data_IF_650251486843
#
_entry.id   IF_650251486843
#
_cell.length_a   1.000
_cell.length_b   1.000
_cell.length_c   1.000
_cell.angle_alpha   90.00
_cell.angle_beta   90.00
_cell.angle_gamma   90.00
#
_symmetry.space_group_name_H-M   'P 1'
#
loop_
_entity.id
_entity.type
_entity.pdbx_description
1 polymer ?
#
# COMPACT_ATOMS: atom_id res chain seq x y z
N UNK A 1 -1.71 -17.25 -6.28
CA UNK A 1 -0.98 -16.33 -6.47
C UNK A 1 -1.67 -14.52 -6.65
N UNK A 2 -2.24 -14.08 -6.28
CA UNK A 2 -3.06 -12.79 -6.68
C UNK A 2 -2.76 -11.60 -5.73
N UNK A 3 -3.04 -11.02 -6.12
CA UNK A 3 -2.68 -9.45 -4.79
C UNK A 3 -4.24 -8.87 -4.85
N UNK A 4 -4.21 -8.67 -3.81
CA UNK A 4 -5.41 -9.09 -2.90
C UNK A 4 -6.53 -7.83 -2.56
N UNK A 5 -5.35 -6.43 -2.41
CA UNK A 5 -5.95 -5.08 -1.93
C UNK A 5 -4.20 -4.34 -2.19
N UNK A 6 -4.38 -3.30 -2.02
CA UNK A 6 -3.79 -1.84 -2.38
C UNK A 6 -4.07 -0.56 -1.53
N UNK A 7 -3.07 -0.56 -0.66
CA UNK A 7 -3.13 0.64 0.15
C UNK A 7 -1.81 1.69 -0.11
N UNK A 8 -2.59 2.86 0.01
CA UNK A 8 -1.60 4.35 0.17
C UNK A 8 -1.78 5.10 1.15
N UNK A 9 -0.85 5.01 2.03
CA UNK A 9 -0.69 5.58 3.10
C UNK A 9 0.48 7.52 2.58
N UNK A 10 -0.33 8.58 3.20
CA UNK A 10 0.62 9.05 3.32
C UNK A 10 1.61 9.76 4.04
N UNK A 11 2.44 11.11 4.17
CA UNK A 11 3.39 10.91 5.07
C UNK A 11 3.37 11.09 6.65
N UNK A 12 2.18 11.58 6.91
CA UNK A 12 1.40 10.97 8.58
C UNK A 12 0.70 10.14 8.71
N UNK A 13 0.76 9.17 7.82
CA UNK A 13 -0.14 7.74 8.29
C UNK A 13 -1.64 7.98 8.01
N UNK A 14 -1.65 8.96 6.93
CA UNK A 14 -3.71 9.09 6.64
C UNK A 14 -3.22 8.27 5.22
N UNK A 15 -5.01 7.66 5.22
CA UNK A 15 -5.29 6.64 4.36
C UNK A 15 -5.45 7.61 3.18
N UNK A 16 -4.94 7.41 1.88
CA UNK A 16 -5.20 8.17 0.86
C UNK A 16 -5.29 7.17 -0.34
N UNK A 17 -4.86 6.22 -0.33
CA UNK A 17 -5.92 4.94 -1.22
C UNK A 17 -6.26 3.65 -0.84
N UNK A 18 -7.06 3.56 -1.09
CA UNK A 18 -7.45 1.98 -0.89
C UNK A 18 -8.39 1.36 -2.19
N UNK A 19 -7.92 -0.01 -2.68
CA UNK A 19 -8.75 -0.57 -3.37
C UNK A 19 -8.24 -2.32 -3.61
N UNK A 20 -9.37 -2.93 -3.63
CA UNK A 20 -9.55 -4.38 -3.64
C UNK A 20 -9.38 -5.43 -4.53
N UNK A 21 -8.64 -5.77 -5.28
CA UNK A 21 -8.55 -6.67 -6.37
C UNK A 21 -9.21 -7.94 -6.18
N UNK A 22 -9.34 -8.49 -5.64
CA UNK A 22 -9.89 -9.88 -4.97
C UNK A 22 -10.85 -9.75 -4.23
N UNK A 23 -11.74 -10.85 -4.19
CA UNK A 23 -13.10 -11.10 -3.05
C UNK A 23 -12.05 -11.94 -1.61
N UNK A 24 -10.68 -12.26 -1.65
CA UNK A 24 -10.50 -13.00 -0.47
C UNK A 24 -9.98 -12.30 1.19
N UNK A 25 -10.67 -10.83 0.88
CA UNK A 25 -10.61 -10.15 2.10
C UNK A 25 -11.66 -9.82 2.54
N UNK A 26 -12.31 -9.77 4.08
CA UNK A 26 -13.57 -9.67 4.46
C UNK A 26 -13.47 -7.70 4.16
N UNK A 27 -14.58 -7.44 3.42
CA UNK A 27 -14.77 -6.27 3.42
C UNK A 27 -14.96 -5.26 4.64
N UNK A 28 -14.05 -4.23 4.94
CA UNK A 28 -14.20 -3.22 6.31
C UNK A 28 -14.85 -1.90 5.58
N UNK A 29 -15.45 -1.42 6.43
CA UNK A 29 -15.71 -0.60 6.28
C UNK A 29 -14.57 1.06 6.14
N UNK A 30 -15.12 2.14 5.71
CA UNK A 30 -14.42 3.11 5.12
C UNK A 30 -13.25 3.61 6.51
N UNK A 31 -14.42 3.71 7.65
CA UNK A 31 -13.53 4.15 8.89
C UNK A 31 -12.42 2.96 9.48
N UNK A 32 -12.73 1.31 8.98
CA UNK A 32 -12.24 0.80 10.01
C UNK A 32 -10.57 0.92 9.37
N UNK A 33 -10.84 1.18 7.78
CA UNK A 33 -9.36 1.24 6.77
C UNK A 33 -8.84 2.46 7.38
N UNK A 34 -9.31 3.17 7.82
CA UNK A 34 -8.48 4.91 8.32
C UNK A 34 -8.19 4.37 9.38
N UNK A 35 -8.83 3.68 10.17
CA UNK A 35 -8.39 3.29 11.77
C UNK A 35 -7.18 2.13 11.22
N UNK A 36 -6.89 1.17 10.61
CA UNK A 36 -5.58 0.44 9.99
C UNK A 36 -4.53 1.30 9.36
N UNK A 37 -4.88 1.78 8.58
CA UNK A 37 -3.82 2.84 8.33
C UNK A 37 -2.97 3.11 9.14
N UNK A 38 -3.86 4.06 10.11
CA UNK A 38 -3.26 5.20 11.71
C UNK A 38 -2.63 4.05 12.34
N UNK A 39 -3.04 2.50 12.24
CA UNK A 39 -2.93 1.79 13.65
C UNK A 39 -1.07 1.25 12.56
N UNK A 40 -1.84 0.46 11.41
CA UNK A 40 0.00 0.34 10.44
C UNK A 40 0.92 1.39 11.11
N UNK A 41 0.92 2.88 10.41
CA UNK A 41 1.77 3.67 10.86
C UNK A 41 2.22 3.86 11.86
N UNK A 42 1.48 3.63 13.37
CA UNK A 42 1.91 3.91 14.31
C UNK A 42 2.63 2.67 14.71
N UNK A 43 2.73 1.08 14.21
CA UNK A 43 3.29 0.35 14.41
C UNK A 43 4.66 0.12 13.65
N UNK A 44 4.59 0.47 12.15
CA UNK A 44 5.79 1.27 11.17
C UNK A 44 6.99 1.83 12.63
N UNK A 45 6.07 3.23 13.10
CA UNK A 45 7.32 3.96 13.84
C UNK A 45 7.93 3.10 15.14
N UNK A 46 6.86 2.61 15.67
CA UNK A 46 7.36 1.19 17.27
C UNK A 46 8.56 0.41 16.81
N UNK A 47 8.14 0.21 15.33
CA UNK A 47 9.02 -1.43 14.97
C UNK A 47 10.76 -0.96 14.41
N UNK A 48 10.47 0.71 14.67
CA UNK A 48 11.84 1.27 13.88
C UNK A 48 12.72 1.74 15.10
N UNK A 49 12.03 1.82 16.12
CA UNK A 49 12.79 2.04 17.40
C UNK A 49 13.35 0.80 18.45
N UNK A 50 12.61 -0.44 17.96
CA UNK A 50 12.63 -1.39 18.81
C UNK A 50 13.78 -2.41 18.07
N UNK A 51 14.00 -1.94 16.77
CA UNK A 51 14.70 -2.78 15.84
C UNK A 51 15.93 -2.56 16.86
N UNK A 52 16.33 -3.93 16.75
CA UNK A 52 18.01 -4.21 17.62
C UNK A 52 18.79 -3.78 16.22
N UNK A 53 18.85 -4.13 15.07
CA UNK A 53 19.69 -3.60 13.65
C UNK A 53 19.64 -1.51 13.63
N UNK A 54 20.94 -0.95 14.23
CA UNK A 54 21.35 0.09 14.06
C UNK A 54 20.98 0.48 12.74
N UNK A 55 19.92 2.15 12.32
CA UNK A 55 19.75 2.54 11.07
C UNK A 55 18.49 1.43 10.12
N UNK A 56 18.02 0.42 10.73
CA UNK A 56 16.97 -0.45 10.05
C UNK A 56 15.36 0.86 10.51
N UNK A 57 14.68 -0.32 8.90
CA UNK A 57 13.37 0.44 8.93
C UNK A 57 12.43 0.22 9.99
N UNK A 58 11.08 0.49 9.40
CA UNK A 58 10.44 0.16 10.24
C UNK A 58 9.55 -1.50 9.97
N UNK A 59 7.90 -1.61 10.09
CA UNK A 59 7.69 -2.79 9.38
C UNK A 59 7.56 -2.92 8.14
N UNK A 60 8.43 -3.90 7.56
CA UNK A 60 8.02 -4.06 6.11
C UNK A 60 7.53 -5.21 5.53
N UNK A 61 7.33 -6.16 6.37
CA UNK A 61 6.87 -7.56 6.10
C UNK A 61 5.90 -8.20 7.23
N UNK A 62 4.17 -8.55 6.89
CA UNK A 62 3.67 -9.00 7.93
C UNK A 62 3.14 -10.21 7.29
N UNK A 63 3.53 -11.64 7.76
CA UNK A 63 3.04 -12.87 6.72
C UNK A 63 1.89 -13.13 8.18
N UNK A 64 1.10 -13.95 7.23
CA UNK A 64 -0.32 -14.50 8.00
C UNK A 64 -0.49 -16.10 7.39
N UNK A 65 -1.32 -17.08 8.19
CA UNK A 65 -1.53 -18.12 7.35
C UNK A 65 -2.58 -17.45 6.01
N UNK A 66 -3.51 -16.58 5.76
CA UNK A 66 -4.34 -15.80 4.99
C UNK A 66 -4.17 -14.99 4.00
N UNK A 67 -2.76 -14.12 4.38
CA UNK A 67 -2.48 -13.23 3.88
C UNK A 67 -1.05 -12.73 3.71
N UNK A 68 0.07 -12.52 3.12
CA UNK A 68 0.54 -11.34 3.44
C UNK A 68 0.89 -9.74 3.07
N UNK A 69 1.75 -8.85 4.19
CA UNK A 69 0.98 -7.36 3.76
C UNK A 69 2.73 -7.34 2.90
N UNK A 70 3.26 -6.23 2.35
CA UNK A 70 4.81 -5.95 2.15
C UNK A 70 3.76 -4.15 2.22
N UNK A 71 5.07 -3.71 2.99
CA UNK A 71 5.15 -2.07 3.00
C UNK A 71 6.51 -1.64 2.07
N UNK A 72 6.16 -0.79 0.99
CA UNK A 72 6.96 0.24 0.92
C UNK A 72 7.13 1.21 1.22
N UNK A 73 7.76 1.94 1.91
CA UNK A 73 8.16 3.47 2.06
C UNK A 73 8.98 3.92 1.29
N UNK A 74 8.36 5.12 0.75
CA UNK A 74 9.49 5.86 0.20
C UNK A 74 10.02 6.65 0.64
N UNK A 75 11.50 7.33 0.20
CA UNK A 75 11.87 8.71 0.82
C UNK A 75 11.40 10.09 1.46
N UNK A 76 10.09 10.22 0.54
CA UNK A 76 9.52 11.03 0.73
C UNK A 76 8.27 10.92 2.29
N UNK A 77 8.11 9.34 2.61
CA UNK A 77 7.18 9.34 3.74
C UNK A 77 6.21 8.69 2.88
N UNK A 78 5.80 8.90 2.01
CA UNK A 78 4.56 7.75 1.68
C UNK A 78 4.94 6.43 1.34
N UNK A 79 3.78 5.58 2.11
CA UNK A 79 3.89 4.64 2.14
C UNK A 79 3.13 3.02 1.64
N UNK A 80 3.18 2.01 0.69
CA UNK A 80 2.47 1.34 -0.02
C UNK A 80 2.60 -0.23 0.20
N UNK A 81 1.04 -0.22 0.82
CA UNK A 81 1.06 -1.33 1.79
C UNK A 81 0.34 -2.12 0.25
N UNK A 82 0.59 -3.40 -0.08
CA UNK A 82 0.12 -4.29 -0.49
C UNK A 82 0.00 -5.58 0.01
N UNK A 83 -1.90 -6.23 -0.17
CA UNK A 83 -2.08 -7.61 0.13
C UNK A 83 -1.76 -8.47 -0.83
N UNK A 84 -1.39 -9.57 -0.29
CA UNK A 84 -1.43 -10.40 -1.61
C UNK A 84 -1.88 -11.96 -0.62
N UNK A 85 -2.29 -13.58 -1.14
CA UNK A 85 -1.74 -14.20 -0.67
C UNK A 85 -0.46 -15.14 -0.57
N UNK A 86 -0.39 -15.91 0.65
CA UNK A 86 0.87 -16.19 1.04
C UNK A 86 1.39 -16.79 0.05
N UNK A 87 2.72 -16.46 0.22
CA UNK A 87 3.89 -16.92 -0.61
C UNK A 87 4.40 -16.17 -1.95
N UNK A 88 2.79 -15.14 -2.10
CA UNK A 88 3.01 -14.45 -3.74
C UNK A 88 4.63 -13.98 -3.92
N UNK A 89 5.02 -14.64 -5.28
CA UNK A 89 6.37 -13.98 -5.92
C UNK A 89 6.10 -12.67 -6.44
N UNK A 90 7.89 -11.81 -6.34
CA UNK A 90 8.28 -10.56 -6.75
C UNK A 90 7.58 -9.44 -6.29
N UNK A 91 6.56 -9.49 -4.82
CA UNK A 91 5.37 -8.83 -4.32
C UNK A 91 6.44 -7.39 -4.34
N UNK A 92 7.91 -7.41 -3.94
CA UNK A 92 8.88 -6.08 -4.13
C UNK A 92 8.72 -4.88 -5.56
N UNK A 93 8.75 -6.16 -6.72
CA UNK A 93 8.74 -5.71 -7.88
C UNK A 93 6.73 -5.03 -8.23
N UNK A 94 6.04 -5.64 -7.70
CA UNK A 94 4.82 -5.07 -7.88
C UNK A 94 4.82 -3.75 -7.00
N UNK A 95 5.54 -3.53 -5.78
CA UNK A 95 5.65 -2.36 -5.25
C UNK A 95 6.37 -1.45 -6.17
N UNK A 96 7.00 -1.47 -6.42
CA UNK A 96 7.87 -0.53 -6.79
C UNK A 96 7.23 -0.08 -8.42
N UNK A 97 6.60 -1.37 -9.06
CA UNK A 97 5.61 -0.73 -10.36
C UNK A 97 4.70 0.15 -9.68
N UNK A 98 3.80 0.11 -8.62
CA UNK A 98 2.69 0.51 -8.40
C UNK A 98 3.30 2.24 -7.81
N UNK A 99 4.45 2.26 -6.82
CA UNK A 99 4.94 3.62 -6.86
C UNK A 99 5.19 4.15 -8.25
N UNK A 100 5.85 3.96 -9.56
CA UNK A 100 6.07 4.10 -10.66
C UNK A 100 4.70 4.76 -11.17
N UNK A 101 3.67 4.32 -11.14
CA UNK A 101 2.18 4.65 -11.63
C UNK A 101 1.72 5.38 -10.99
N UNK A 102 2.10 5.81 -9.60
CA UNK A 102 1.42 6.86 -8.40
C UNK A 102 2.20 7.73 -8.79
N UNK A 103 3.36 8.17 -9.11
CA UNK A 103 4.37 8.99 -9.39
C UNK A 103 3.67 9.66 -11.21
N UNK A 104 3.42 8.65 -11.62
CA UNK A 104 3.41 8.80 -13.34
C UNK A 104 1.69 9.59 -13.41
N UNK A 105 0.94 9.01 -12.56
CA UNK A 105 -0.91 9.63 -13.12
C UNK A 105 -0.98 10.50 -11.54
N UNK A 106 -0.49 10.42 -10.44
CA UNK A 106 -1.17 10.99 -9.53
C UNK A 106 -0.28 12.28 -9.37
N UNK A 107 1.07 12.51 -9.34
CA UNK A 107 2.00 13.32 -8.70
C UNK A 107 2.38 13.77 -10.14
N UNK A 108 2.12 13.53 -11.52
CA UNK A 108 2.16 15.01 -12.33
C UNK A 108 0.22 15.49 -12.71
N UNK A 109 -0.59 15.09 -11.93
CA UNK A 109 -1.69 15.35 -12.34
C UNK A 109 -1.59 16.47 -11.59
N UNK A 110 -2.04 17.90 -12.22
CA UNK A 110 -2.42 19.32 -11.29
C UNK A 110 -3.15 19.95 -10.96
N UNK A 111 -4.26 18.98 -10.84
CA UNK A 111 -5.48 19.06 -9.90
C UNK A 111 -5.53 18.09 -8.63
N UNK A 112 -4.21 16.90 -8.71
CA UNK A 112 -4.00 16.58 -7.13
C UNK A 112 -3.60 17.38 -6.34
N UNK A 113 -4.43 17.72 -5.41
CA UNK A 113 -3.95 18.01 -3.67
C UNK A 113 -3.12 16.86 -3.15
N UNK A 114 -2.01 17.31 -2.83
CA UNK A 114 -0.98 16.04 -1.60
C UNK A 114 -1.46 16.17 -0.71
N UNK A 115 -1.12 14.83 0.17
CA UNK A 115 -2.00 14.07 1.12
C UNK A 115 -3.38 14.30 1.55
N UNK A 116 -4.11 14.60 0.23
CA UNK A 116 -5.76 14.40 0.31
C UNK A 116 -5.77 12.86 -0.60
N UNK A 117 -7.25 12.24 -0.34
CA UNK A 117 -7.44 11.02 -1.18
C UNK A 117 -7.55 10.87 -2.97
N UNK A 118 -6.89 10.00 -3.23
CA UNK A 118 -6.38 10.26 -4.76
C UNK A 118 -7.87 9.64 -5.38
N UNK A 119 -8.17 10.70 -5.99
CA UNK A 119 -9.79 10.68 -6.65
C UNK A 119 -8.98 10.78 -8.43
N UNK A 120 -8.38 9.83 -8.90
CA UNK A 120 -7.64 10.07 -10.26
C UNK A 120 -7.90 8.40 -11.27
N UNK A 121 -8.54 8.91 -12.13
CA UNK A 121 -9.40 7.64 -13.05
C UNK A 121 -8.42 6.88 -13.77
N UNK A 122 -7.42 8.25 -14.26
CA UNK A 122 -6.19 7.43 -14.93
C UNK A 122 -5.45 6.57 -14.06
N UNK A 123 -5.28 7.07 -13.00
CA UNK A 123 -4.34 5.90 -11.86
C UNK A 123 -5.10 4.33 -11.90
N UNK A 124 -6.63 4.89 -11.33
CA UNK A 124 -7.39 3.66 -11.38
C UNK A 124 -7.38 2.38 -12.14
N UNK A 125 -7.22 3.05 -13.58
CA UNK A 125 -7.49 2.28 -14.87
C UNK A 125 -6.12 1.65 -14.86
N UNK A 126 -5.08 1.94 -14.66
CA UNK A 126 -3.55 1.74 -14.81
C UNK A 126 -3.27 0.32 -14.01
N UNK A 127 -3.50 1.12 -12.73
CA UNK A 127 -3.40 0.08 -11.47
C UNK A 127 -4.14 -1.23 -11.71
N UNK A 128 -5.55 -0.96 -12.42
CA UNK A 128 -6.70 -2.05 -12.38
C UNK A 128 -5.48 -2.76 -13.52
N UNK A 129 -5.28 -2.15 -14.77
CA UNK A 129 -4.84 -3.12 -15.87
C UNK A 129 -3.38 -3.95 -15.36
N UNK A 130 -2.85 -3.43 -14.66
CA UNK A 130 -1.29 -4.18 -14.39
C UNK A 130 -1.71 -5.02 -13.23
N UNK A 131 -2.44 -5.03 -12.33
CA UNK A 131 -2.76 -5.69 -11.25
C UNK A 131 -4.35 -7.13 -11.65
N UNK A 132 -4.95 -6.87 -12.02
CA UNK A 132 -5.77 -7.63 -12.81
C UNK A 132 -5.36 -9.43 -12.88
N UNK A 133 -5.40 -10.36 -12.46
CA UNK A 133 -5.12 -11.71 -13.23
C UNK A 133 -5.18 -11.64 -14.41
N UNK A 134 -4.33 -12.19 -15.18
CA UNK A 134 -4.36 -12.30 -16.76
C UNK A 134 -5.09 -13.97 -16.76
N UNK A 135 -6.26 -14.03 -16.85
CA UNK A 135 -7.16 -15.42 -17.40
C UNK A 135 -6.18 -16.00 -18.17
#
# INVERSE_FOLDING_TARGET
>A
MVILSVMILNKAGGLIYQRDFHEGLHKLSSNDFLVLAGTFHGVHAITSRISPVHGSGGLEVLESENFRMQCFQTLTGTKFLIFAEPHQPNIDVICRRVYELYADYVMKNPFYQIEMPIRCEAFDRHLMAYLKPKQ
#
